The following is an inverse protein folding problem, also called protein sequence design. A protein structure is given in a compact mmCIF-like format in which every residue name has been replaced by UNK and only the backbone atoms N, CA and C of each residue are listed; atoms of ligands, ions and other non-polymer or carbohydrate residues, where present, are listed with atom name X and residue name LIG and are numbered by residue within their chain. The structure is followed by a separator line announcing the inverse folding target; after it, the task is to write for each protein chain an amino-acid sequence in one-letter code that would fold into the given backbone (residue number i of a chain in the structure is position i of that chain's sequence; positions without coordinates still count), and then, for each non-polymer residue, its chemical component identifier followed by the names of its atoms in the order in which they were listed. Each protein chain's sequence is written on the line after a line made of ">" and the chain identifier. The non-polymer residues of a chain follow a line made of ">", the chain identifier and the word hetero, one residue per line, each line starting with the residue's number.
data_IF_606975212858
#
_entry.id   IF_606975212858
#
_cell.length_a   1.000
_cell.length_b   1.000
_cell.length_c   1.000
_cell.angle_alpha   90.00
_cell.angle_beta   90.00
_cell.angle_gamma   90.00
#
_symmetry.space_group_name_H-M   'P 1'
#
loop_
_entity.id
_entity.type
_entity.pdbx_description
1 polymer ?
#
# COMPACT_ATOMS: atom_id res chain seq x y z
N UNK A 1 -0.25 11.43 -24.13
CA UNK A 1 0.11 12.94 -23.31
C UNK A 1 1.10 12.49 -22.66
N UNK A 2 2.21 13.22 -22.06
CA UNK A 2 2.88 12.34 -20.59
C UNK A 2 2.26 12.11 -19.47
N UNK A 3 1.79 11.66 -18.72
CA UNK A 3 0.88 11.96 -17.70
C UNK A 3 1.55 12.22 -16.58
N UNK A 4 1.42 13.90 -15.79
CA UNK A 4 1.82 14.15 -15.13
C UNK A 4 1.74 13.92 -13.79
N UNK A 5 2.74 13.11 -13.87
CA UNK A 5 3.29 12.27 -11.89
C UNK A 5 2.41 13.44 -10.92
N UNK A 6 2.11 12.73 -9.94
CA UNK A 6 1.45 13.54 -8.66
C UNK A 6 0.48 14.26 -8.57
N UNK A 7 -0.02 15.58 -8.12
CA UNK A 7 -1.23 15.93 -7.46
C UNK A 7 -1.65 15.12 -5.84
N UNK A 8 -2.78 15.70 -6.17
CA UNK A 8 -3.94 15.55 -4.76
C UNK A 8 -4.30 14.00 -4.38
N UNK A 9 -3.93 13.58 -3.32
CA UNK A 9 -3.77 12.11 -3.07
C UNK A 9 -5.34 12.05 -2.44
N UNK A 10 -6.36 10.83 -2.72
CA UNK A 10 -7.83 10.64 -2.81
C UNK A 10 -7.52 9.53 -1.95
N UNK A 11 -8.29 8.91 -1.76
CA UNK A 11 -8.94 8.53 -0.44
C UNK A 11 -8.19 6.84 -1.13
N UNK A 12 -9.16 6.21 -1.88
CA UNK A 12 -8.69 5.56 -2.76
C UNK A 12 -7.14 5.18 -2.58
N UNK A 13 -6.49 6.01 -3.26
CA UNK A 13 -4.89 5.88 -3.18
C UNK A 13 -4.12 6.01 -1.97
N UNK A 14 -4.74 6.50 -1.08
CA UNK A 14 -4.38 6.47 0.36
C UNK A 14 -4.67 4.74 1.01
N UNK A 15 -5.80 4.58 0.77
CA UNK A 15 -6.37 2.96 1.18
C UNK A 15 -5.48 1.94 0.41
N UNK A 16 -5.03 2.12 -0.93
CA UNK A 16 -4.44 1.37 -1.68
C UNK A 16 -2.63 1.28 -1.24
N UNK A 17 -2.13 2.33 -1.04
CA UNK A 17 -0.71 2.53 -0.25
C UNK A 17 -0.61 1.97 1.40
N UNK A 18 -1.83 1.89 2.11
CA UNK A 18 -1.92 1.60 3.50
C UNK A 18 -1.90 -0.26 3.14
N UNK A 19 -2.80 -1.12 2.44
CA UNK A 19 -3.14 -2.22 1.91
C UNK A 19 -1.44 -2.48 1.32
N UNK A 20 -1.14 -2.06 0.57
CA UNK A 20 0.73 -2.45 -0.20
C UNK A 20 1.47 -1.83 0.92
N UNK A 21 1.47 -1.00 1.61
CA UNK A 21 2.73 -0.85 2.72
C UNK A 21 2.31 -2.00 3.64
N UNK A 22 0.87 -2.93 4.17
CA UNK A 22 1.18 -4.34 4.70
C UNK A 22 1.71 -5.30 4.13
N UNK A 23 1.53 -5.35 2.74
CA UNK A 23 1.96 -6.43 1.98
C UNK A 23 3.27 -6.18 1.52
N UNK A 24 3.84 -5.23 1.32
CA UNK A 24 5.13 -5.33 0.87
C UNK A 24 5.99 -4.67 1.90
N UNK A 25 5.95 -4.15 2.72
CA UNK A 25 6.48 -3.70 4.02
C UNK A 25 6.98 -1.93 3.70
N UNK A 26 7.74 -0.99 4.10
CA UNK A 26 8.35 -0.31 4.40
C UNK A 26 9.82 0.24 3.14
N UNK A 27 10.14 -0.76 2.98
CA UNK A 27 11.30 -1.08 2.11
C UNK A 27 11.07 -1.45 0.54
N UNK A 28 9.68 -1.28 0.20
CA UNK A 28 9.75 -1.43 -1.01
C UNK A 28 8.78 -0.90 -2.14
N UNK A 29 9.17 0.45 -1.48
CA UNK A 29 8.48 1.98 -2.36
C UNK A 29 8.31 1.89 -4.07
N UNK A 30 9.49 1.20 -4.33
CA UNK A 30 9.06 1.22 -6.16
C UNK A 30 7.38 -0.41 -6.66
N UNK A 31 7.55 -1.32 -5.36
CA UNK A 31 6.41 -1.62 -5.58
C UNK A 31 5.29 -2.01 -5.20
N UNK A 32 5.21 -0.46 -4.27
CA UNK A 32 3.87 0.35 -3.98
C UNK A 32 3.12 1.28 -4.78
N UNK A 33 4.60 1.87 -5.46
CA UNK A 33 3.72 3.10 -6.39
C UNK A 33 3.70 2.48 -7.61
N UNK A 34 4.09 1.31 -7.99
CA UNK A 34 3.41 0.76 -9.31
C UNK A 34 2.00 0.29 -9.13
N UNK A 35 1.19 0.18 -8.45
CA UNK A 35 -0.38 -0.35 -7.88
C UNK A 35 -0.72 1.06 -7.99
N UNK A 36 0.06 2.36 -8.08
CA UNK A 36 -0.87 4.01 -8.31
C UNK A 36 -0.49 4.38 -9.78
N UNK A 37 -1.70 4.79 -10.16
CA UNK A 37 -1.48 5.12 -11.91
C UNK A 37 -0.09 6.21 -11.39
N UNK A 38 -0.90 7.61 -11.11
CA UNK A 38 -0.15 8.78 -10.77
C UNK A 38 0.62 8.93 -10.24
N UNK A 39 1.02 7.79 -8.76
CA UNK A 39 2.12 8.26 -7.97
C UNK A 39 3.56 7.59 -7.88
N UNK A 40 4.34 8.88 -7.53
CA UNK A 40 5.74 8.21 -8.15
C UNK A 40 6.51 6.95 -6.21
N UNK A 41 7.23 6.26 -6.15
CA UNK A 41 8.16 5.76 -5.21
C UNK A 41 8.28 7.01 -4.36
N UNK A 42 8.56 7.99 -4.70
CA UNK A 42 8.85 8.67 -3.14
C UNK A 42 7.77 10.10 -3.34
N UNK A 43 6.87 10.47 -3.33
CA UNK A 43 5.56 10.49 -3.30
C UNK A 43 4.97 9.70 -2.01
N UNK A 44 5.10 8.43 -2.65
CA UNK A 44 4.38 7.11 -1.52
C UNK A 44 4.83 7.07 -0.48
N UNK A 45 6.50 7.10 -0.44
CA UNK A 45 7.36 7.43 1.01
C UNK A 45 6.90 8.56 1.76
N UNK A 46 6.75 9.50 0.82
CA UNK A 46 6.47 10.91 1.88
C UNK A 46 5.24 10.79 2.12
N UNK A 47 4.48 10.73 1.59
CA UNK A 47 2.89 10.79 1.67
C UNK A 47 2.22 9.55 2.90
N UNK A 48 3.12 8.61 3.02
CA UNK A 48 3.51 7.93 4.30
C UNK A 48 4.09 8.31 5.78
N UNK A 49 5.15 8.80 5.66
CA UNK A 49 5.76 9.57 6.60
C UNK A 49 5.35 10.76 6.94
N UNK A 50 4.40 11.60 6.52
CA UNK A 50 4.06 12.28 6.84
C UNK A 50 2.39 12.57 7.01
N UNK A 51 1.49 11.43 6.57
CA UNK A 51 0.32 11.41 6.84
C UNK A 51 -0.32 9.63 6.98
N UNK A 52 0.17 9.31 6.59
CA UNK A 52 -0.57 7.04 6.54
C UNK A 52 0.10 7.01 7.77
N UNK A 53 1.47 7.14 8.57
CA UNK A 53 1.85 6.11 9.41
C UNK A 53 1.05 6.28 10.81
N UNK A 54 0.81 5.38 11.18
CA UNK A 54 -0.09 5.24 12.34
C UNK A 54 0.04 5.90 13.67
N UNK A 55 1.81 5.92 13.81
CA UNK A 55 2.53 6.94 14.47
C UNK A 55 2.21 8.02 14.73
N UNK A 56 1.79 8.86 13.63
CA UNK A 56 1.47 10.33 13.33
C UNK A 56 0.06 10.39 14.34
N UNK A 57 0.38 11.82 14.89
CA UNK A 57 -0.79 12.10 15.40
C UNK A 57 -1.32 13.18 15.24
N UNK A 58 -2.66 12.94 14.90
CA UNK A 58 -3.71 13.99 14.44
C UNK A 58 -4.87 14.07 15.38
N UNK A 59 -4.58 14.74 16.21
CA UNK A 59 -5.40 15.26 17.33
C UNK A 59 -4.84 16.50 17.53
N UNK A 60 -5.71 17.37 18.53
CA UNK A 60 -5.35 19.10 18.26
C UNK A 60 -4.01 18.91 19.22
N UNK A 61 -3.12 19.86 19.54
CA UNK A 61 -2.40 20.00 20.32
C UNK A 61 -2.57 20.46 21.72
N UNK A 62 -1.85 19.78 22.39
CA UNK A 62 -1.79 20.40 23.90
C UNK A 62 -0.82 21.17 24.19
N UNK A 63 -1.01 22.17 25.41
CA UNK A 63 -0.20 23.40 25.65
C UNK A 63 1.35 22.90 25.95
N UNK A 64 1.25 21.33 27.07
CA UNK A 64 2.99 21.09 26.89
C UNK A 64 3.58 20.82 25.76
N UNK A 65 3.18 20.09 24.41
CA UNK A 65 3.66 20.42 23.09
C UNK A 65 3.67 21.54 22.34
N UNK A 66 2.88 22.94 22.37
CA UNK A 66 3.18 23.78 22.27
C UNK A 66 4.17 24.94 23.40
N UNK A 67 4.67 24.61 24.32
CA UNK A 67 5.70 25.22 24.98
C UNK A 67 6.88 24.50 24.60
N UNK A 68 6.51 23.10 24.25
CA UNK A 68 8.45 22.33 23.88
C UNK A 68 8.64 22.72 22.65
N UNK A 69 7.32 22.74 21.91
CA UNK A 69 7.52 23.27 20.58
C UNK A 69 8.39 24.66 20.19
N UNK A 70 7.46 25.59 21.40
CA UNK A 70 8.58 27.04 21.16
C UNK A 70 9.47 27.46 21.70
N UNK A 71 9.72 25.92 22.65
CA UNK A 71 11.42 26.31 23.60
C UNK A 71 12.37 25.87 22.27
N UNK A 72 12.03 24.58 22.32
CA UNK A 72 13.17 23.69 20.78
C UNK A 72 13.32 24.73 19.15
N UNK A 73 12.03 25.42 19.12
CA UNK A 73 12.26 26.34 18.02
C UNK A 73 13.23 27.56 18.21
N UNK A 74 13.17 27.92 19.36
CA UNK A 74 14.14 29.02 20.05
C UNK A 74 15.41 28.34 19.76
N UNK A 75 15.70 27.27 20.46
CA UNK A 75 17.47 26.83 20.24
C UNK A 75 17.86 26.28 19.27
N UNK A 76 16.94 25.94 18.55
CA UNK A 76 17.19 25.36 17.28
C UNK A 76 16.67 25.58 16.05
N UNK A 77 16.79 27.13 15.71
CA UNK A 77 16.04 28.19 14.58
C UNK A 77 15.66 27.41 13.51
N UNK A 78 14.62 26.99 12.52
CA UNK A 78 14.46 26.44 11.54
C UNK A 78 15.10 24.53 11.51
N UNK A 79 15.36 23.76 12.12
CA UNK A 79 15.28 22.82 12.36
C UNK A 79 14.28 21.48 12.15
N UNK A 80 12.89 22.03 12.10
CA UNK A 80 11.71 20.89 12.24
C UNK A 80 12.28 19.36 12.31
N UNK A 81 13.00 19.02 11.01
CA UNK A 81 13.42 17.41 11.15
C UNK A 81 13.81 17.19 12.30
N UNK A 82 14.82 18.14 12.71
CA UNK A 82 15.69 17.45 14.51
C UNK A 82 14.42 18.32 15.52
N UNK A 83 13.72 18.89 15.58
CA UNK A 83 12.25 18.96 16.70
C UNK A 83 11.26 17.86 16.58
N UNK A 84 10.76 17.61 15.54
CA UNK A 84 9.71 16.85 15.37
C UNK A 84 9.62 15.55 16.04
N UNK A 85 11.05 14.51 16.10
CA UNK A 85 10.78 13.62 16.97
C UNK A 85 10.81 13.51 18.31
N UNK A 86 11.65 14.92 18.74
CA UNK A 86 11.47 15.14 20.47
C UNK A 86 9.95 15.50 20.62
N UNK A 87 9.24 16.75 19.77
CA UNK A 87 7.87 17.15 20.04
C UNK A 87 6.74 15.30 19.97
N UNK A 88 7.52 15.11 19.07
CA UNK A 88 6.46 13.75 18.54
C UNK A 88 5.05 14.07 17.31
N UNK A 89 5.68 14.98 16.70
CA UNK A 89 4.72 15.51 15.63
C UNK A 89 5.40 15.31 14.07
N UNK A 90 4.55 15.35 12.87
CA UNK A 90 5.71 15.54 11.95
C UNK A 90 6.33 16.95 11.85
N UNK A 91 7.30 16.87 11.05
CA UNK A 91 8.18 18.48 10.64
C UNK A 91 7.32 19.52 10.02
N UNK A 92 6.25 18.93 9.03
CA UNK A 92 5.43 19.90 8.75
C UNK A 92 4.47 20.81 9.51
N UNK A 93 3.82 19.60 10.24
CA UNK A 93 3.17 19.81 11.44
C UNK A 93 3.28 20.77 12.55
N UNK A 94 4.62 20.84 12.76
CA UNK A 94 5.63 21.15 13.86
C UNK A 94 5.94 23.03 12.85
N UNK A 95 5.88 22.76 11.43
CA UNK A 95 6.29 24.25 11.36
C UNK A 95 4.77 24.81 10.94
N UNK A 96 3.38 23.99 10.35
CA UNK A 96 2.43 25.06 10.55
C UNK A 96 2.24 25.61 11.52
N UNK A 97 2.26 24.61 13.00
CA UNK A 97 1.67 24.80 14.33
C UNK A 97 2.45 26.25 14.88
N UNK A 98 3.79 26.12 14.68
CA UNK A 98 4.81 27.62 14.91
C UNK A 98 4.85 28.60 14.75
N UNK A 99 4.23 28.38 13.11
CA UNK A 99 3.40 29.74 12.45
C UNK A 99 2.26 30.17 12.68
N UNK A 100 1.69 29.36 12.92
CA UNK A 100 0.08 29.57 13.58
C UNK A 100 -0.08 30.10 15.01
N UNK A 101 1.01 29.90 16.05
CA UNK A 101 1.74 30.02 17.63
C UNK A 101 2.03 31.80 17.21
N UNK A 102 2.49 32.04 16.33
CA UNK A 102 3.31 33.35 15.94
C UNK A 102 2.21 34.44 15.69
N UNK A 103 1.61 34.12 14.46
CA UNK A 103 0.08 34.77 13.58
C UNK A 103 -0.92 34.87 14.97
N UNK A 104 -1.06 34.30 15.78
CA UNK A 104 -2.09 34.09 17.19
C UNK A 104 -1.74 35.54 18.17
N UNK A 105 0.00 35.75 18.57
CA UNK A 105 0.91 36.20 19.43
C UNK A 105 0.74 37.58 18.53
N UNK A 106 0.83 38.09 17.85
CA UNK A 106 0.85 39.02 16.66
C UNK A 106 -0.32 39.60 16.82
N UNK A 107 -1.63 38.85 16.39
CA UNK A 107 -2.89 39.15 16.10
C UNK A 107 -3.65 39.86 17.56
N UNK A 108 -3.39 39.13 18.90
CA UNK A 108 -3.20 39.38 19.70
C UNK A 108 -2.62 41.03 20.70
N UNK A 109 -1.62 41.03 20.15
CA UNK A 109 -0.77 42.12 20.54
C UNK A 109 -1.30 43.42 20.00
N UNK A 110 -1.41 43.38 18.29
CA UNK A 110 -2.23 44.09 17.48
C UNK A 110 -3.67 44.52 18.27
N UNK A 111 -4.19 43.97 18.40
CA UNK A 111 -5.90 43.73 18.90
C UNK A 111 -5.26 44.69 20.69
N UNK A 112 -5.01 44.68 21.12
CA UNK A 112 -4.57 45.12 22.50
C UNK A 112 -4.14 46.54 22.72
N UNK A 113 -3.24 46.78 21.18
CA UNK A 113 -2.54 48.01 20.90
C UNK A 113 -3.84 49.04 20.38
N UNK A 114 -4.66 48.34 19.43
CA UNK A 114 -5.61 49.17 18.91
C UNK A 114 -4.51 49.64 18.13
N UNK A 115 -3.85 48.72 17.19
CA UNK A 115 -3.34 49.28 15.72
C UNK A 115 -4.25 48.51 14.64
N UNK A 116 -4.83 46.99 15.07
CA UNK A 116 -6.44 46.87 14.12
C UNK A 116 -6.66 47.63 13.36
N UNK A 117 -6.81 47.94 12.47
CA UNK A 117 -7.92 48.63 11.83
C UNK A 117 -9.42 48.39 10.98
N UNK A 118 -10.26 48.94 10.95
CA UNK A 118 -11.95 47.83 11.07
C UNK A 118 -11.84 47.21 10.13
N UNK A 119 -12.12 45.74 10.67
CA UNK A 119 -11.82 44.68 9.94
C UNK A 119 -12.76 44.64 8.53
N UNK A 120 -12.24 44.32 7.60
CA UNK A 120 -12.56 44.27 6.36
C UNK A 120 -12.39 46.05 5.55
N UNK A 121 -11.85 46.44 6.03
CA UNK A 121 -11.28 47.72 4.84
C UNK A 121 -10.68 47.51 3.81
N UNK A 122 -10.52 47.84 2.64
CA UNK A 122 -9.97 47.83 1.39
C UNK A 122 -8.32 48.12 1.94
N UNK A 123 -7.86 49.13 2.95
CA UNK A 123 -6.59 49.50 3.23
C UNK A 123 -5.80 48.22 3.94
N UNK A 124 -6.37 47.05 4.50
CA UNK A 124 -5.97 46.45 5.52
C UNK A 124 -5.03 45.53 4.72
N UNK A 125 -3.81 45.66 5.25
CA UNK A 125 -2.23 44.55 4.94
C UNK A 125 -2.84 43.32 5.09
N UNK A 126 -2.41 42.62 3.80
CA UNK A 126 -2.52 40.93 3.72
C UNK A 126 -2.43 40.77 4.95
N UNK A 127 -3.11 39.17 5.69
CA UNK A 127 -2.71 38.56 6.21
C UNK A 127 -1.53 37.76 6.55
N UNK A 128 -0.48 37.37 7.08
CA UNK A 128 0.75 36.47 6.92
C UNK A 128 -0.27 35.31 6.27
N UNK A 129 -1.30 34.77 6.54
CA UNK A 129 -2.19 33.71 6.38
C UNK A 129 -2.62 34.03 4.85
N UNK A 130 -2.66 35.26 3.83
CA UNK A 130 -3.17 35.52 2.73
C UNK A 130 -1.77 35.79 1.95
N UNK A 131 -0.97 36.42 2.33
CA UNK A 131 0.71 35.84 1.85
C UNK A 131 1.10 34.36 1.42
N UNK A 132 0.89 33.31 2.15
CA UNK A 132 1.00 31.87 2.46
C UNK A 132 0.38 31.38 1.51
N UNK A 133 -1.08 31.95 1.02
CA UNK A 133 -2.19 31.35 0.63
C UNK A 133 -1.40 30.95 -1.36
N UNK A 134 -1.51 30.10 -1.71
CA UNK A 134 -1.25 29.35 -2.97
C UNK A 134 -2.35 30.31 -4.07
N UNK A 135 -1.26 30.90 -4.83
CA UNK A 135 -1.59 32.04 -6.10
C UNK A 135 -2.82 31.31 -7.10
N UNK A 136 -3.87 31.48 -7.28
CA UNK A 136 -4.38 30.58 -8.69
C UNK A 136 -3.66 30.20 -9.44
N UNK A 137 -3.17 28.73 -10.01
CA UNK A 137 -2.61 28.38 -10.80
C UNK A 137 -1.57 27.17 -10.74
N UNK A 138 -1.00 27.73 -9.13
CA UNK A 138 0.20 27.29 -8.34
C UNK A 138 0.12 25.68 -8.11
N UNK A 139 0.87 25.14 -8.17
CA UNK A 139 0.87 23.79 -7.45
C UNK A 139 1.36 23.50 -6.00
N UNK A 140 0.69 22.74 -5.33
CA UNK A 140 0.88 22.81 -4.12
C UNK A 140 2.21 21.77 -4.11
N UNK A 141 3.20 22.29 -3.07
CA UNK A 141 4.77 22.12 -2.75
C UNK A 141 4.75 20.50 -2.06
N UNK A 142 3.78 20.39 -1.26
CA UNK A 142 3.82 19.36 -0.14
C UNK A 142 2.39 18.54 -0.41
N UNK A 143 1.63 18.26 -1.38
CA UNK A 143 0.40 17.72 -1.17
C UNK A 143 0.44 16.11 -0.31
N UNK A 144 1.41 15.58 0.13
CA UNK A 144 1.67 14.64 0.92
C UNK A 144 1.13 14.97 2.31
N UNK A 145 1.19 16.23 2.70
CA UNK A 145 0.74 16.47 3.86
C UNK A 145 -0.55 16.85 4.44
N UNK A 146 -0.95 17.21 3.39
CA UNK A 146 -2.49 17.24 3.39
C UNK A 146 -3.95 16.33 3.38
N UNK A 147 -4.83 16.38 3.89
CA UNK A 147 -5.89 15.21 4.03
C UNK A 147 -6.17 14.97 2.19
N UNK A 148 -6.62 13.43 2.18
CA UNK A 148 -7.02 12.83 1.18
C UNK A 148 -8.35 13.75 0.79
N UNK A 149 -8.45 13.74 -0.59
CA UNK A 149 -10.33 13.78 -1.24
C UNK A 149 -10.91 13.09 -1.57
N UNK A 150 -12.28 12.97 -0.53
CA UNK A 150 -13.39 11.77 -0.67
C UNK A 150 -13.59 11.81 -1.94
N UNK A 151 -13.68 10.34 -2.12
CA UNK A 151 -14.09 9.47 -3.71
C UNK A 151 -15.53 10.18 -3.85
N UNK A 152 -15.22 9.89 -5.46
CA UNK A 152 -16.35 10.62 -6.26
C UNK A 152 -17.80 9.87 -6.20
N UNK A 153 -18.71 10.05 -5.87
CA UNK A 153 -20.13 9.23 -6.26
C UNK A 153 -19.79 8.16 -7.44
N UNK A 154 -19.12 8.63 -8.69
CA UNK A 154 -19.46 8.55 -9.80
C UNK A 154 -17.32 8.25 -9.78
N UNK A 155 -17.27 6.61 -9.72
CA UNK A 155 -15.86 6.61 -9.59
C UNK A 155 -15.63 6.59 -10.99
N UNK A 156 -14.40 7.43 -12.08
CA UNK A 156 -13.90 7.30 -13.34
C UNK A 156 -13.41 6.07 -13.60
N UNK A 157 -12.66 5.74 -14.94
CA UNK A 157 -12.26 4.61 -15.31
C UNK A 157 -11.21 4.11 -14.70
N UNK A 158 -10.40 5.25 -14.39
CA UNK A 158 -9.07 4.96 -14.31
C UNK A 158 -9.04 4.53 -12.95
N UNK A 159 -10.01 5.46 -11.65
CA UNK A 159 -10.27 4.61 -10.53
C UNK A 159 -10.32 3.15 -10.36
N UNK A 160 -11.45 2.91 -11.11
CA UNK A 160 -11.79 1.60 -10.98
C UNK A 160 -11.12 0.63 -11.24
N UNK A 161 -10.16 0.98 -12.84
CA UNK A 161 -9.18 -0.17 -13.27
C UNK A 161 -8.25 -0.03 -12.35
N UNK A 162 -7.71 1.16 -11.34
CA UNK A 162 -6.71 0.99 -10.48
C UNK A 162 -6.92 -0.22 -9.24
N UNK A 163 -8.40 0.26 -8.79
CA UNK A 163 -8.42 -0.46 -7.87
C UNK A 163 -8.60 -2.25 -7.87
N UNK A 164 -9.00 -2.28 -9.37
CA UNK A 164 -9.41 -3.88 -9.45
C UNK A 164 -8.00 -4.66 -9.93
N UNK A 165 -6.83 -3.55 -10.19
CA UNK A 165 -5.57 -4.25 -10.61
C UNK A 165 -5.08 -4.04 -9.21
N UNK A 166 -5.01 -3.16 -8.17
CA UNK A 166 -4.31 -3.55 -6.33
C UNK A 166 -5.17 -4.87 -6.23
N UNK A 167 -6.70 -4.80 -6.41
CA UNK A 167 -6.67 -6.04 -5.79
C UNK A 167 -6.52 -7.33 -6.40
N UNK A 168 -6.34 -7.50 -7.74
CA UNK A 168 -6.20 -8.74 -8.56
C UNK A 168 -4.01 -8.91 -8.43
N UNK A 169 -3.37 -7.52 -7.89
CA UNK A 169 -1.65 -8.08 -7.27
C UNK A 169 -2.13 -8.08 -5.90
N UNK A 170 -2.87 -7.60 -5.46
CA UNK A 170 -2.42 -8.13 -3.82
C UNK A 170 -3.13 -9.18 -3.49
N UNK A 171 -3.91 -10.25 -4.61
CA UNK A 171 -4.51 -11.58 -4.19
C UNK A 171 -3.37 -12.07 -4.66
N UNK A 172 -2.61 -11.60 -5.45
CA UNK A 172 -1.54 -12.94 -6.24
C UNK A 172 -0.09 -13.16 -5.19
N UNK A 173 0.10 -14.28 -4.99
CA UNK A 173 1.20 -14.74 -4.51
C UNK A 173 1.99 -15.80 -4.96
N UNK A 174 1.83 -16.40 -6.40
CA UNK A 174 2.55 -17.56 -7.27
C UNK A 174 3.07 -16.64 -7.92
N UNK A 175 4.13 -17.13 -8.17
CA UNK A 175 4.82 -16.97 -9.43
C UNK A 175 4.69 -17.59 -10.67
N UNK A 176 5.18 -17.74 -11.77
CA UNK A 176 5.15 -17.92 -12.99
C UNK A 176 5.13 -18.78 -13.45
N UNK A 177 6.49 -19.85 -12.80
CA UNK A 177 6.59 -21.54 -12.56
C UNK A 177 5.44 -22.24 -11.66
N UNK A 178 4.81 -21.95 -10.30
CA UNK A 178 3.63 -22.24 -9.77
C UNK A 178 2.48 -22.33 -10.86
N UNK A 179 2.22 -20.81 -11.64
CA UNK A 179 1.20 -20.38 -12.46
C UNK A 179 1.21 -22.07 -13.51
N UNK A 180 2.44 -21.84 -14.27
CA UNK A 180 2.64 -22.56 -15.42
C UNK A 180 2.66 -24.26 -14.68
N UNK A 181 3.23 -24.77 -13.99
CA UNK A 181 2.79 -25.89 -13.09
C UNK A 181 1.29 -26.40 -12.54
N UNK A 182 0.49 -25.96 -12.21
CA UNK A 182 -1.11 -25.21 -11.44
C UNK A 182 -1.48 -25.75 -13.06
N UNK A 183 -1.39 -25.49 -14.37
CA UNK A 183 -2.32 -25.31 -15.69
C UNK A 183 -1.62 -26.71 -16.04
N UNK A 184 -0.64 -27.29 -16.33
CA UNK A 184 0.22 -28.38 -16.34
C UNK A 184 -0.26 -29.75 -15.79
N UNK A 185 -1.27 -29.39 -14.70
CA UNK A 185 -1.49 -30.78 -13.74
C UNK A 185 -3.19 -30.63 -14.10
N UNK A 186 -4.02 -29.17 -14.49
CA UNK A 186 -5.13 -29.24 -14.49
C UNK A 186 -5.36 -29.63 -16.50
N UNK A 187 -4.18 -29.64 -17.21
CA UNK A 187 -4.06 -30.19 -18.45
C UNK A 187 -3.69 -31.89 -18.42
N UNK A 188 -3.20 -32.07 -17.47
CA UNK A 188 -2.51 -33.61 -17.46
C UNK A 188 -4.63 -34.36 -16.56
N UNK A 189 -4.94 -33.81 -15.76
CA UNK A 189 -6.16 -34.03 -15.23
C UNK A 189 -7.44 -34.35 -16.33
N UNK A 190 -7.32 -33.66 -17.48
CA UNK A 190 -8.26 -33.17 -17.80
C UNK A 190 -8.01 -34.10 -19.32
N UNK A 191 -6.62 -34.20 -19.90
CA UNK A 191 -5.91 -35.33 -20.66
C UNK A 191 -6.71 -37.14 -20.11
N UNK A 192 -6.13 -37.07 -18.66
CA UNK A 192 -6.49 -38.84 -18.02
C UNK A 192 -7.64 -38.90 -18.50
N UNK A 193 -8.92 -38.43 -17.97
CA UNK A 193 -10.40 -37.97 -17.89
C UNK A 193 -10.57 -38.04 -19.21
N UNK A 194 -10.52 -37.50 -20.39
CA UNK A 194 -10.70 -37.39 -21.93
C UNK A 194 -10.34 -39.31 -22.02
N UNK A 195 -8.65 -40.04 -22.14
CA UNK A 195 -8.79 -40.99 -21.98
C UNK A 195 -9.26 -42.04 -21.34
N UNK A 196 -9.58 -41.97 -20.10
CA UNK A 196 -10.84 -42.85 -19.59
C UNK A 196 -11.95 -42.93 -20.02
N UNK A 197 -12.82 -41.47 -20.42
CA UNK A 197 -14.06 -42.02 -21.13
C UNK A 197 -13.82 -42.59 -22.05
N UNK A 198 -13.02 -42.12 -23.24
CA UNK A 198 -12.77 -42.95 -25.00
C UNK A 198 -12.72 -44.40 -24.43
N UNK A 199 -11.61 -44.98 -23.12
CA UNK A 199 -11.54 -46.46 -22.94
C UNK A 199 -13.00 -47.09 -22.49
N UNK A 200 -13.63 -46.26 -21.85
CA UNK A 200 -15.02 -46.80 -21.61
C UNK A 200 -15.78 -46.96 -22.74
N UNK A 201 -16.05 -46.08 -23.68
CA UNK A 201 -16.68 -46.34 -24.63
C UNK A 201 -16.56 -46.85 -25.45
N UNK A 202 -15.08 -47.70 -25.78
CA UNK A 202 -14.77 -48.69 -26.60
C UNK A 202 -14.79 -50.24 -25.55
N UNK A 203 -14.81 -50.38 -24.41
CA UNK A 203 -15.16 -51.02 -23.78
C UNK A 203 -16.41 -51.73 -23.90
N UNK A 204 -17.62 -51.05 -24.03
CA UNK A 204 -18.44 -50.90 -23.98
C UNK A 204 -18.92 -51.07 -25.67
N UNK A 205 -18.41 -50.92 -26.06
CA UNK A 205 -18.54 -51.07 -27.69
C UNK A 205 -18.04 -52.85 -28.00
N UNK A 206 -17.56 -53.58 -27.02
CA UNK A 206 -16.74 -54.67 -27.06
C UNK A 206 -15.30 -54.70 -27.74
N UNK A 207 -14.89 -53.35 -27.76
CA UNK A 207 -13.04 -53.14 -27.86
C UNK A 207 -12.21 -53.26 -27.09
N UNK A 208 -11.71 -54.37 -26.65
CA UNK A 208 -10.57 -54.26 -25.19
C UNK A 208 -9.49 -53.94 -25.84
N UNK A 209 -8.75 -53.12 -25.63
CA UNK A 209 -7.21 -52.07 -25.52
C UNK A 209 -6.90 -52.31 -24.25
N UNK A 210 -5.63 -53.29 -24.69
CA UNK A 210 -4.69 -53.18 -23.33
C UNK A 210 -3.88 -51.49 -23.23
N UNK A 211 -4.08 -50.76 -22.16
CA UNK A 211 -3.29 -49.87 -21.95
C UNK A 211 -2.04 -49.97 -21.16
N UNK A 212 -0.90 -49.67 -22.26
CA UNK A 212 0.50 -49.54 -21.59
C UNK A 212 0.96 -48.32 -20.65
N UNK A 213 0.63 -48.34 -18.93
CA UNK A 213 0.79 -47.13 -18.47
C UNK A 213 2.15 -46.69 -18.10
N UNK A 214 3.55 -48.01 -18.24
CA UNK A 214 4.55 -47.70 -17.90
C UNK A 214 5.55 -46.80 -19.25
N UNK A 215 6.51 -46.00 -18.24
CA UNK A 215 7.18 -45.41 -19.34
C UNK A 215 8.89 -46.28 -18.80
N UNK A 216 9.83 -46.52 -20.04
CA UNK A 216 10.66 -47.69 -19.70
C UNK A 216 11.35 -46.84 -18.66
N UNK A 217 12.00 -47.61 -17.75
CA UNK A 217 12.78 -46.89 -16.51
C UNK A 217 11.90 -47.15 -15.12
N UNK A 218 11.13 -47.25 -14.95
CA UNK A 218 9.53 -46.26 -14.13
C UNK A 218 8.94 -47.42 -13.66
N UNK A 219 9.48 -47.75 -12.25
CA UNK A 219 8.53 -49.29 -11.57
C UNK A 219 7.13 -48.93 -11.65
N UNK A 220 6.84 -50.60 -11.63
CA UNK A 220 5.28 -50.46 -11.78
C UNK A 220 4.81 -50.32 -10.46
N UNK A 221 4.65 -49.67 -9.63
CA UNK A 221 3.72 -49.41 -8.23
C UNK A 221 2.50 -50.37 -8.43
N UNK A 222 1.86 -50.74 -8.85
CA UNK A 222 0.70 -51.78 -9.13
C UNK A 222 1.12 -52.85 -9.16
N UNK A 223 2.15 -53.41 -9.65
CA UNK A 223 2.70 -54.81 -10.07
C UNK A 223 3.19 -54.86 -8.36
N UNK A 224 4.74 -54.37 -8.45
CA UNK A 224 5.59 -55.02 -7.51
C UNK A 224 5.96 -53.72 -5.94
N UNK A 225 5.55 -53.89 -4.79
CA UNK A 225 5.35 -53.39 -4.12
C UNK A 225 7.21 -52.34 -3.86
N UNK A 226 7.65 -51.04 -3.76
CA UNK A 226 8.74 -50.51 -3.84
C UNK A 226 9.50 -50.34 -2.80
N UNK A 227 10.85 -50.42 -2.33
CA UNK A 227 11.43 -50.81 -1.22
C UNK A 227 11.08 -51.74 -0.53
N UNK A 228 10.38 -52.88 -0.45
CA UNK A 228 10.08 -53.95 0.04
C UNK A 228 11.12 -54.23 1.35
N UNK A 229 10.66 -53.74 2.26
CA UNK A 229 12.22 -54.10 3.80
C UNK A 229 11.18 -55.10 4.38
N UNK A 230 11.44 -56.63 4.37
CA UNK A 230 10.78 -57.89 5.23
C UNK A 230 10.97 -57.51 6.51
N UNK A 231 9.76 -57.57 7.06
CA UNK A 231 10.08 -57.91 8.61
C UNK A 231 10.47 -58.67 9.14
N UNK A 232 11.47 -57.40 10.49
CA UNK A 232 12.48 -58.59 11.31
C UNK A 232 11.74 -59.96 11.69
N UNK A 233 12.29 -61.00 11.42
CA UNK A 233 11.46 -62.22 11.83
C UNK A 233 11.44 -62.00 13.50
N UNK A 234 10.76 -62.02 14.21
CA UNK A 234 10.93 -61.82 15.55
C UNK A 234 10.70 -63.56 16.00
N UNK A 235 11.53 -64.09 17.50
CA UNK A 235 11.65 -65.20 17.75
C UNK A 235 10.22 -65.93 18.57
N UNK A 236 9.18 -65.78 17.80
CA UNK A 236 7.44 -65.89 18.37
C UNK A 236 7.02 -66.98 17.23
N UNK A 237 7.90 -68.04 16.87
CA UNK A 237 7.45 -69.20 15.80
C UNK A 237 8.06 -70.78 16.56
N UNK A 238 8.16 -70.32 17.76
CA UNK A 238 8.29 -71.88 18.42
C UNK A 238 6.87 -72.21 19.74
N UNK A 239 5.77 -72.78 18.99
CA UNK A 239 4.92 -73.79 20.06
C UNK A 239 4.48 -74.74 18.35
#
# INVERSE_FOLDING_TARGET
>A
MPVVKGGVWTNIEDEIVKVAVSKYGLNQWARVSSLLARKTPKQCKARWSEWLDPAIRKVEWSKEEDEKLLHLAKLMPTQWRTIAPIVGRTATQCLERYQKLLDEAEARESDELGLGGPAGGETAAPSADDVRRLRPGELDPDPESKPARPDTIDLDEDEKEMLSEARARLANTQGKKAKRKARERQLEESRRLAVLQKRRELKNAGINIKVVTTKKGQMDYNADIPFEKKPRTWFLQYH
#
